data_IF_896597589232
#
_entry.id   IF_896597589232
#
_cell.length_a   1.000
_cell.length_b   1.000
_cell.length_c   1.000
_cell.angle_alpha   90.00
_cell.angle_beta   90.00
_cell.angle_gamma   90.00
#
_symmetry.space_group_name_H-M   'P 1'
#
loop_
_entity.id
_entity.type
_entity.pdbx_description
1 polymer ?
#
# COMPACT_ATOMS: atom_id res chain seq x y z
N UNK A 1 -52.78 14.71 -15.05
CA UNK A 1 -51.67 14.83 -13.98
C UNK A 1 -51.42 13.09 -13.35
N UNK A 2 -50.21 12.77 -13.02
CA UNK A 2 -49.33 11.44 -12.27
C UNK A 2 -48.56 11.01 -12.66
N UNK A 3 -47.69 11.51 -12.80
CA UNK A 3 -46.05 10.57 -13.04
C UNK A 3 -44.66 10.91 -12.84
N UNK A 4 -44.34 12.18 -11.40
CA UNK A 4 -43.54 12.22 -10.70
C UNK A 4 -42.91 11.12 -9.62
N UNK A 5 -43.92 10.44 -9.43
CA UNK A 5 -43.63 9.89 -7.92
C UNK A 5 -42.71 8.65 -8.38
N UNK A 6 -42.85 7.72 -9.68
CA UNK A 6 -41.95 6.55 -10.07
C UNK A 6 -40.40 6.75 -10.26
N UNK A 7 -40.29 8.03 -11.03
CA UNK A 7 -38.82 8.34 -10.84
C UNK A 7 -37.96 8.79 -9.82
N UNK A 8 -38.69 9.03 -8.79
CA UNK A 8 -37.73 9.72 -7.51
C UNK A 8 -37.51 8.55 -6.80
N UNK A 9 -38.51 6.93 -6.78
CA UNK A 9 -37.80 6.23 -5.92
C UNK A 9 -36.66 5.10 -6.88
N UNK A 10 -36.59 5.07 -7.98
CA UNK A 10 -35.38 4.68 -8.50
C UNK A 10 -34.24 5.24 -8.53
N UNK A 11 -34.30 6.71 -8.42
CA UNK A 11 -33.15 7.16 -8.04
C UNK A 11 -32.58 7.15 -6.68
N UNK A 12 -33.65 6.95 -6.00
CA UNK A 12 -33.15 7.02 -4.21
C UNK A 12 -32.61 5.57 -4.12
N UNK A 13 -33.33 4.41 -4.49
CA UNK A 13 -32.28 2.81 -4.56
C UNK A 13 -31.11 2.86 -5.34
N UNK A 14 -30.75 4.11 -6.41
CA UNK A 14 -29.31 3.70 -7.33
C UNK A 14 -28.61 4.48 -6.17
N UNK A 15 -29.09 5.65 -5.29
CA UNK A 15 -28.09 6.05 -4.53
C UNK A 15 -27.56 5.46 -3.33
N UNK A 16 -28.27 3.97 -2.76
CA UNK A 16 -28.09 3.86 -1.37
C UNK A 16 -27.45 2.44 -1.77
N UNK A 17 -27.40 2.11 -2.76
CA UNK A 17 -26.23 0.81 -3.28
C UNK A 17 -25.51 1.52 -3.50
N UNK A 18 -24.66 2.18 -3.94
CA UNK A 18 -23.47 3.35 -4.28
C UNK A 18 -22.97 3.30 -3.12
N UNK A 19 -23.35 3.94 -1.77
CA UNK A 19 -22.63 3.83 -0.56
C UNK A 19 -22.20 2.70 0.21
N UNK A 20 -23.13 1.47 0.12
CA UNK A 20 -22.54 0.38 -0.03
C UNK A 20 -21.53 -0.40 0.10
N UNK A 21 -21.97 0.20 -1.73
CA UNK A 21 -20.44 -0.47 -2.23
C UNK A 21 -19.30 0.31 -2.54
N UNK A 22 -19.16 1.44 -1.83
CA UNK A 22 -18.25 2.06 -1.56
C UNK A 22 -17.44 2.23 0.03
N UNK A 23 -18.19 1.85 1.06
CA UNK A 23 -17.83 0.88 2.13
C UNK A 23 -17.04 -0.20 2.18
N UNK A 24 -17.67 -0.84 1.36
CA UNK A 24 -16.77 -2.51 1.01
C UNK A 24 -15.99 -2.30 0.38
N UNK A 25 -15.72 -1.48 -0.04
CA UNK A 25 -14.49 -0.79 -1.13
C UNK A 25 -13.28 -0.66 -0.17
N UNK A 26 -14.02 0.21 0.45
CA UNK A 26 -12.74 0.80 1.27
C UNK A 26 -12.12 -0.22 2.61
N UNK A 27 -13.06 -1.43 2.65
CA UNK A 27 -12.69 -2.63 3.83
C UNK A 27 -11.85 -3.22 3.07
N UNK A 28 -12.27 -3.60 1.80
CA UNK A 28 -11.29 -4.88 0.80
C UNK A 28 -10.32 -3.92 0.45
N UNK A 29 -9.94 -2.65 0.28
CA UNK A 29 -8.37 -1.96 -0.03
C UNK A 29 -7.95 -2.05 1.98
N UNK A 30 -8.53 -1.50 2.70
CA UNK A 30 -7.63 -1.76 4.01
C UNK A 30 -7.28 -3.35 3.53
N UNK A 31 -7.77 -4.57 3.96
CA UNK A 31 -7.40 -5.73 4.01
C UNK A 31 -6.24 -5.87 2.90
N UNK A 32 -6.27 -5.61 1.50
CA UNK A 32 -5.60 -5.12 0.80
C UNK A 32 -3.88 -4.78 1.09
N UNK A 33 -4.18 -3.65 1.44
CA UNK A 33 -2.44 -3.04 2.64
C UNK A 33 -2.48 -4.24 3.23
N UNK A 34 -3.72 -4.49 4.71
CA UNK A 34 -2.75 -5.54 5.56
C UNK A 34 -2.02 -6.60 4.72
N UNK A 35 -2.68 -7.15 3.80
CA UNK A 35 -1.39 -8.38 3.03
C UNK A 35 -0.28 -8.13 2.43
N UNK A 36 -0.05 -6.91 2.45
CA UNK A 36 1.02 -6.33 1.88
C UNK A 36 2.08 -6.94 3.17
N UNK A 37 2.06 -6.25 4.53
CA UNK A 37 2.54 -6.82 5.41
C UNK A 37 3.06 -8.16 5.51
N UNK A 38 1.99 -8.82 5.71
CA UNK A 38 2.69 -10.09 5.42
C UNK A 38 3.20 -10.51 4.03
N UNK A 39 3.12 -10.16 3.33
CA UNK A 39 4.43 -10.31 1.91
C UNK A 39 5.46 -10.10 2.09
N UNK A 40 5.21 -8.72 2.70
CA UNK A 40 6.87 -8.42 2.95
C UNK A 40 7.16 -9.18 4.48
N UNK A 41 6.63 -9.46 5.01
CA UNK A 41 7.27 -9.59 6.36
C UNK A 41 7.69 -11.50 5.52
N UNK A 42 7.19 -12.15 4.60
CA UNK A 42 7.71 -13.77 4.13
C UNK A 42 9.04 -13.67 3.10
N UNK A 43 8.77 -12.24 2.48
CA UNK A 43 9.97 -11.77 1.52
C UNK A 43 11.27 -11.76 2.70
N UNK A 44 10.97 -11.13 3.68
CA UNK A 44 12.07 -10.53 4.58
C UNK A 44 12.87 -11.83 5.27
N UNK A 45 11.92 -12.80 5.71
CA UNK A 45 11.94 -14.16 6.30
C UNK A 45 12.94 -15.00 5.14
N UNK A 46 12.70 -15.07 4.15
CA UNK A 46 13.64 -15.50 3.09
C UNK A 46 14.86 -15.03 2.43
N UNK A 47 15.07 -13.88 2.40
CA UNK A 47 15.86 -13.57 1.80
C UNK A 47 17.18 -13.29 3.04
N UNK A 48 16.53 -13.32 4.29
CA UNK A 48 17.54 -13.33 5.65
C UNK A 48 18.30 -14.51 5.61
N UNK A 49 17.20 -15.70 5.35
CA UNK A 49 17.79 -17.27 5.15
C UNK A 49 18.87 -17.20 3.84
N UNK A 50 18.04 -16.77 2.77
CA UNK A 50 19.06 -17.09 1.70
C UNK A 50 20.83 -16.32 1.91
N UNK A 51 21.01 -15.59 2.78
CA UNK A 51 21.83 -14.68 3.10
C UNK A 51 22.51 -15.54 4.49
N UNK A 52 22.35 -16.71 4.99
CA UNK A 52 22.68 -17.48 6.01
C UNK A 52 22.39 -17.04 7.50
N UNK A 53 21.52 -15.67 7.59
CA UNK A 53 20.87 -15.44 8.26
C UNK A 53 19.88 -16.25 9.33
N UNK A 54 19.32 -15.77 10.54
CA UNK A 54 17.77 -16.27 10.38
C UNK A 54 17.36 -15.26 11.59
N UNK A 55 15.82 -15.00 11.46
CA UNK A 55 14.86 -13.90 11.66
C UNK A 55 13.56 -15.29 12.01
N UNK A 56 12.77 -14.64 12.83
CA UNK A 56 11.50 -15.27 13.19
C UNK A 56 10.27 -14.61 12.30
N UNK A 57 9.33 -15.75 12.04
CA UNK A 57 8.20 -14.76 11.01
C UNK A 57 7.53 -13.25 12.06
N UNK A 58 7.41 -13.62 13.39
CA UNK A 58 6.93 -12.72 13.59
C UNK A 58 7.88 -11.36 14.00
N UNK A 59 9.13 -11.44 13.80
CA UNK A 59 10.01 -10.20 14.10
C UNK A 59 10.09 -9.20 12.80
N UNK A 60 9.82 -10.43 11.15
CA UNK A 60 10.15 -10.09 10.03
C UNK A 60 8.84 -9.32 10.32
N UNK A 61 7.59 -9.58 10.24
CA UNK A 61 6.18 -9.07 10.32
C UNK A 61 6.35 -7.96 11.09
N UNK A 62 6.77 -7.83 12.23
CA UNK A 62 7.14 -6.56 12.92
C UNK A 62 7.60 -5.43 12.72
N UNK A 63 8.51 -6.02 11.91
CA UNK A 63 9.42 -4.94 10.99
C UNK A 63 8.79 -4.30 9.37
N UNK A 64 7.90 -5.43 8.45
CA UNK A 64 7.05 -4.85 7.59
C UNK A 64 6.17 -4.17 8.06
N UNK A 65 5.49 -4.30 9.40
CA UNK A 65 4.53 -3.70 9.72
C UNK A 65 4.94 -2.28 10.29
N UNK A 66 5.84 -2.03 10.50
CA UNK A 66 6.65 -0.57 10.71
C UNK A 66 7.02 -0.03 9.47
N UNK A 67 7.61 -0.27 8.69
CA UNK A 67 8.03 0.02 7.24
C UNK A 67 6.60 0.19 6.56
N UNK A 68 5.65 -0.30 6.38
CA UNK A 68 4.62 0.06 5.69
C UNK A 68 3.97 1.21 6.15
N UNK A 69 3.92 0.68 7.76
CA UNK A 69 2.57 2.05 8.47
C UNK A 69 3.67 3.42 8.42
N UNK A 70 4.65 3.43 7.91
CA UNK A 70 5.33 4.98 8.09
C UNK A 70 4.58 5.43 6.90
N UNK A 71 4.43 4.89 5.94
CA UNK A 71 3.92 5.59 4.45
C UNK A 71 2.02 5.74 4.21
N UNK A 72 1.62 5.65 5.69
CA UNK A 72 0.41 5.92 5.92
C UNK A 72 0.09 7.28 6.32
N UNK A 73 1.32 8.05 5.97
CA UNK A 73 1.37 9.70 6.16
C UNK A 73 0.86 10.13 4.49
N UNK A 74 2.10 9.36 4.32
CA UNK A 74 2.14 9.19 2.11
C UNK A 74 0.43 9.07 1.79
N UNK A 75 0.19 7.86 2.27
CA UNK A 75 -1.04 7.89 1.66
C UNK A 75 -2.35 8.67 2.08
N UNK A 76 -2.45 9.37 3.15
CA UNK A 76 -3.26 10.59 3.30
C UNK A 76 -3.19 12.02 2.14
N UNK A 77 -2.52 12.11 1.65
CA UNK A 77 -2.09 13.36 0.50
C UNK A 77 -3.57 13.46 -0.09
N UNK A 78 -3.81 14.62 0.23
CA UNK A 78 -5.44 14.82 -0.64
C UNK A 78 -4.76 15.90 -1.69
N UNK A 79 -5.89 15.86 -2.32
CA UNK A 79 -5.96 16.52 -3.75
C UNK A 79 -4.80 15.48 -4.83
N UNK A 80 -4.43 14.57 -4.57
CA UNK A 80 -3.95 13.36 -5.60
C UNK A 80 -4.59 12.41 -5.86
N UNK A 81 -4.50 11.79 -6.92
CA UNK A 81 -5.18 9.99 -7.08
C UNK A 81 -3.83 8.95 -6.39
N UNK A 82 -5.08 7.98 -5.73
CA UNK A 82 -3.52 7.46 -5.17
C UNK A 82 -2.59 6.74 -5.98
N UNK A 83 -2.81 6.92 -7.50
CA UNK A 83 -1.61 6.16 -8.17
C UNK A 83 -0.22 7.46 -8.72
N UNK A 84 -0.87 8.66 -8.67
CA UNK A 84 -0.07 9.31 -8.33
C UNK A 84 1.09 9.52 -7.56
N UNK A 85 0.16 9.57 -5.92
CA UNK A 85 0.71 9.20 -4.76
C UNK A 85 1.94 8.62 -4.63
N UNK A 86 1.56 7.01 -5.01
CA UNK A 86 2.28 6.33 -4.97
C UNK A 86 2.98 5.57 -5.71
N UNK A 87 3.39 6.93 -7.50
CA UNK A 87 4.22 6.70 -8.16
C UNK A 87 5.28 7.52 -7.63
N UNK A 88 5.09 8.97 -7.33
CA UNK A 88 5.68 10.19 -6.70
C UNK A 88 6.83 9.26 -6.05
N UNK A 89 6.13 8.66 -4.62
CA UNK A 89 6.89 7.92 -3.32
C UNK A 89 7.69 7.06 -4.65
N UNK A 90 7.32 6.14 -5.11
CA UNK A 90 8.17 5.33 -6.04
C UNK A 90 9.42 5.95 -6.70
N UNK A 91 9.71 7.16 -7.00
CA UNK A 91 10.34 8.01 -7.90
C UNK A 91 11.90 8.85 -6.74
N UNK A 92 10.67 9.07 -5.67
CA UNK A 92 11.58 9.94 -4.45
C UNK A 92 12.85 8.60 -3.93
N UNK A 93 11.97 7.38 -3.60
CA UNK A 93 12.54 6.35 -2.93
C UNK A 93 13.62 5.61 -4.31
N UNK A 94 13.53 5.38 -5.31
CA UNK A 94 14.69 4.83 -6.44
C UNK A 94 15.63 6.10 -6.62
N UNK A 95 15.19 7.16 -6.00
CA UNK A 95 16.57 8.32 -5.91
C UNK A 95 17.37 8.21 -5.33
N UNK A 96 16.40 7.83 -3.43
CA UNK A 96 17.43 7.66 -2.69
C UNK A 96 18.53 6.43 -2.43
N UNK A 97 17.67 5.04 -2.88
CA UNK A 97 18.49 4.19 -3.15
C UNK A 97 19.42 3.75 -3.81
N UNK A 98 19.58 4.68 -4.80
CA UNK A 98 20.75 4.91 -6.36
C UNK A 98 21.95 5.28 -5.22
N UNK A 99 21.41 6.44 -4.60
CA UNK A 99 22.65 7.05 -3.65
C UNK A 99 23.02 6.42 -2.23
N UNK A 100 22.04 5.55 -1.62
CA UNK A 100 22.60 4.48 -0.53
C UNK A 100 23.37 3.46 -1.10
N UNK A 101 23.03 2.95 -2.68
CA UNK A 101 24.15 2.01 -3.13
C UNK A 101 25.60 2.41 -3.47
N UNK A 102 25.79 3.65 -3.78
CA UNK A 102 26.90 4.32 -3.93
C UNK A 102 27.76 4.00 -2.76
N UNK A 103 27.13 4.43 -1.52
CA UNK A 103 28.17 4.47 -0.34
C UNK A 103 28.11 3.17 0.41
N UNK A 104 27.71 1.99 -0.50
CA UNK A 104 28.18 1.02 0.23
C UNK A 104 29.38 -0.22 -0.48
N UNK A 105 30.35 0.02 0.28
CA UNK A 105 31.87 -0.65 -0.73
C UNK A 105 31.80 -1.89 -0.71
N UNK A 106 30.58 -2.63 0.27
CA UNK A 106 31.18 -3.75 0.23
C UNK A 106 29.75 -4.70 -0.88
N UNK A 107 30.07 -5.54 -1.76
CA UNK A 107 29.41 -5.79 -2.69
C UNK A 107 28.40 -6.86 -2.31
N UNK A 108 28.35 -7.47 -1.21
CA UNK A 108 27.71 -8.62 -0.77
C UNK A 108 26.56 -7.66 -0.31
N UNK A 109 26.86 -7.15 0.74
CA UNK A 109 26.15 -6.02 1.59
C UNK A 109 25.04 -5.29 0.29
N UNK A 110 25.50 -4.69 -0.74
CA UNK A 110 24.65 -3.84 -1.79
C UNK A 110 24.18 -5.18 -2.66
N UNK A 111 24.41 -5.85 -2.69
CA UNK A 111 23.41 -6.73 -3.54
C UNK A 111 21.99 -7.40 -2.46
N UNK A 112 22.27 -7.33 -1.11
CA UNK A 112 21.29 -7.73 -0.22
C UNK A 112 20.24 -6.58 -0.34
N UNK A 113 20.80 -5.58 -0.21
CA UNK A 113 20.11 -4.52 0.08
C UNK A 113 19.49 -3.57 -1.37
N UNK A 114 19.96 -4.40 -2.39
CA UNK A 114 19.04 -4.59 -3.60
C UNK A 114 18.33 -4.99 -3.66
N UNK A 115 18.12 -6.56 -3.46
CA UNK A 115 17.23 -7.48 -3.38
C UNK A 115 16.08 -7.06 -2.61
N UNK A 116 16.03 -6.36 -1.23
CA UNK A 116 15.32 -6.51 0.06
C UNK A 116 14.76 -5.37 -0.88
N UNK A 117 15.40 -3.93 -1.31
CA UNK A 117 14.67 -3.01 -2.27
C UNK A 117 13.82 -3.23 -3.41
N UNK A 118 14.35 -4.37 -4.15
CA UNK A 118 13.42 -4.85 -4.80
C UNK A 118 12.19 -5.73 -4.71
N UNK A 119 12.02 -6.31 -3.44
CA UNK A 119 10.77 -6.48 -2.51
C UNK A 119 9.74 -5.32 -2.30
N UNK A 120 10.80 -4.58 -1.11
CA UNK A 120 10.09 -3.34 -0.82
C UNK A 120 9.65 -2.35 -1.11
N UNK A 121 9.81 -2.01 -2.39
CA UNK A 121 9.40 -1.03 -3.41
C UNK A 121 8.01 -1.34 -3.48
N UNK A 122 7.95 -2.24 -4.24
CA UNK A 122 6.22 -2.55 -5.27
C UNK A 122 5.40 -3.08 -3.93
N UNK A 123 5.87 -3.55 -2.67
CA UNK A 123 4.86 -3.52 -1.89
C UNK A 123 4.68 -2.42 -0.82
N UNK A 124 5.37 -2.11 -1.12
CA UNK A 124 4.96 -0.10 -0.86
C UNK A 124 4.40 0.53 -1.64
N UNK A 125 4.69 0.35 -2.61
CA UNK A 125 3.65 1.51 -3.64
C UNK A 125 2.47 0.43 -3.44
N UNK A 126 2.39 -0.43 -3.45
CA UNK A 126 0.68 -1.32 -3.39
C UNK A 126 0.05 -1.03 -2.38
N UNK A 127 1.03 -0.89 -0.74
CA UNK A 127 0.21 -0.51 0.51
C UNK A 127 -0.22 0.78 -0.10
N UNK A 128 0.27 1.81 -0.19
CA UNK A 128 -0.16 3.13 -0.60
C UNK A 128 -1.06 3.16 -1.09
N UNK A 129 -1.15 2.72 -2.47
CA UNK A 129 -2.67 2.20 -3.36
C UNK A 129 -3.90 2.25 -2.25
N UNK A 130 -3.82 1.07 -2.14
CA UNK A 130 -4.99 0.60 -0.89
C UNK A 130 -4.97 1.38 0.42
N UNK A 131 -4.04 1.66 1.10
CA UNK A 131 -4.01 2.93 2.37
C UNK A 131 -4.85 4.06 1.77
N UNK A 132 -4.55 4.46 0.60
CA UNK A 132 -4.95 5.78 -0.21
C UNK A 132 -6.45 5.64 -0.31
N UNK A 133 -6.98 4.20 -1.18
CA UNK A 133 -8.38 3.77 -0.92
C UNK A 133 -9.24 3.85 0.28
N UNK A 134 -8.35 3.19 0.73
CA UNK A 134 -9.37 3.24 2.30
C UNK A 134 -9.68 4.52 2.73
N UNK A 135 -9.00 5.33 2.34
CA UNK A 135 -8.42 6.69 2.91
C UNK A 135 -9.36 7.88 2.30
N UNK A 136 -10.02 7.49 1.27
CA UNK A 136 -10.85 8.12 -0.04
C UNK A 136 -11.91 8.36 0.72
N UNK A 137 -11.97 9.73 1.19
CA UNK A 137 -13.41 10.55 1.05
C UNK A 137 -14.65 10.08 -0.07
N UNK A 138 -14.32 9.87 -1.17
CA UNK A 138 -15.16 8.82 -2.25
C UNK A 138 -15.63 7.82 -1.65
N UNK A 139 -14.90 6.71 -0.46
CA UNK A 139 -15.65 5.30 -0.12
C UNK A 139 -16.24 5.59 1.32
N UNK A 140 -16.07 6.66 1.88
CA UNK A 140 -16.20 6.87 3.37
C UNK A 140 -17.57 7.50 3.60
N UNK A 141 -18.26 7.26 2.63
CA UNK A 141 -19.66 8.12 2.59
C UNK A 141 -21.02 7.39 3.20
#
# INVERSE_FOLDING_TARGET
>A
MNTPMKLVVAAAMATISISAQAGALAEMSGALAGQQKTKLADSLVDIVSRHGGKVSYEQAYKQADMMLSELDATAKQKGKSCLLIAREWREAEEKKLKEELKTIDDTKKREIVQEFADVAKPTAVDYIKYKCLENSELLNK
#
